data_IF_757563607022
#
_entry.id   IF_757563607022
#
_cell.length_a   1.000
_cell.length_b   1.000
_cell.length_c   1.000
_cell.angle_alpha   90.00
_cell.angle_beta   90.00
_cell.angle_gamma   90.00
#
_symmetry.space_group_name_H-M   'P 1'
#
loop_
_entity.id
_entity.type
_entity.pdbx_description
1 polymer ?
#
# COMPACT_ATOMS: atom_id res chain seq x y z
N UNK A 1 -12.04 -2.62 -10.64
CA UNK A 1 -11.77 -1.64 -10.86
C UNK A 1 -10.59 -0.63 -10.20
N UNK A 2 -9.46 0.11 -10.96
CA UNK A 2 -8.48 0.08 -10.22
C UNK A 2 -8.59 2.08 -9.90
N UNK A 3 -8.28 2.29 -8.34
CA UNK A 3 -8.18 3.72 -8.20
C UNK A 3 -6.72 4.72 -8.24
N UNK A 4 -6.79 5.98 -8.08
CA UNK A 4 -5.85 6.63 -8.35
C UNK A 4 -5.36 7.11 -7.08
N UNK A 5 -4.29 7.55 -6.64
CA UNK A 5 -4.27 7.45 -5.27
C UNK A 5 -2.95 9.04 -5.51
N UNK A 6 -3.11 10.56 -5.09
CA UNK A 6 -1.93 11.24 -5.00
C UNK A 6 -1.20 10.84 -4.03
N UNK A 7 -0.28 10.24 -3.33
CA UNK A 7 1.37 10.65 -2.57
C UNK A 7 2.32 11.75 -2.31
N UNK A 8 2.12 12.58 -1.21
CA UNK A 8 3.22 13.06 -0.95
C UNK A 8 3.96 12.23 0.32
N UNK A 9 5.41 12.68 -0.44
CA UNK A 9 5.88 11.34 0.96
C UNK A 9 7.38 13.19 1.21
N UNK A 10 8.14 12.55 2.62
CA UNK A 10 9.26 13.59 2.55
C UNK A 10 9.82 12.70 2.39
N UNK A 11 11.38 13.71 2.26
CA UNK A 11 12.64 13.08 1.34
C UNK A 11 13.03 11.43 2.01
N UNK A 12 13.20 11.50 3.15
CA UNK A 12 13.11 10.39 3.85
C UNK A 12 12.38 9.10 3.65
N UNK A 13 10.95 9.31 3.32
CA UNK A 13 10.14 8.20 2.97
C UNK A 13 10.35 7.96 1.42
N UNK A 14 10.43 8.55 0.80
CA UNK A 14 10.75 8.50 -0.67
C UNK A 14 12.21 8.22 -0.95
N UNK A 15 13.38 8.11 0.07
CA UNK A 15 14.25 7.39 -0.31
C UNK A 15 14.27 5.84 0.63
N UNK A 16 13.18 5.13 1.18
CA UNK A 16 13.17 4.41 1.33
C UNK A 16 12.38 3.43 0.38
N UNK A 17 11.73 4.47 -0.42
CA UNK A 17 10.62 3.92 -1.67
C UNK A 17 11.57 3.37 -2.12
N UNK A 18 12.24 4.39 -3.13
CA UNK A 18 13.66 3.41 -3.85
C UNK A 18 14.30 2.53 -3.15
N UNK A 19 14.70 2.61 -1.75
CA UNK A 19 15.67 1.08 -1.46
C UNK A 19 14.63 0.29 -1.75
N UNK A 20 13.51 0.31 -1.07
CA UNK A 20 12.60 -1.08 -1.57
C UNK A 20 12.36 -1.68 -2.78
N UNK A 21 11.84 -0.47 -3.81
CA UNK A 21 11.88 -0.66 -5.35
C UNK A 21 13.42 -1.54 -5.92
N UNK A 22 14.22 -0.93 -5.39
CA UNK A 22 15.67 -1.44 -5.44
C UNK A 22 15.99 -2.95 -5.00
N UNK A 23 15.41 -3.15 -3.70
CA UNK A 23 15.83 -4.48 -3.05
C UNK A 23 14.98 -5.77 -3.82
N UNK A 24 14.23 -5.44 -4.02
CA UNK A 24 13.13 -6.32 -4.47
C UNK A 24 13.11 -6.44 -6.20
N UNK A 25 13.79 -5.77 -6.81
CA UNK A 25 13.75 -5.77 -8.35
C UNK A 25 12.64 -5.46 -8.77
N UNK A 26 11.70 -4.59 -8.18
CA UNK A 26 10.79 -3.73 -8.91
C UNK A 26 11.13 -2.88 -10.16
N UNK A 27 10.07 -2.54 -10.85
CA UNK A 27 10.21 -2.23 -12.15
C UNK A 27 10.35 -0.20 -11.66
N UNK A 28 9.33 0.01 -11.24
CA UNK A 28 8.59 1.21 -11.06
C UNK A 28 7.94 1.60 -9.60
N UNK A 29 8.21 2.94 -9.22
CA UNK A 29 7.69 3.36 -7.64
C UNK A 29 6.12 3.23 -7.78
N UNK A 30 5.74 2.83 -8.52
CA UNK A 30 3.90 2.72 -8.72
C UNK A 30 3.88 1.67 -8.24
N UNK A 31 5.08 0.32 -8.75
CA UNK A 31 4.64 -1.15 -8.45
C UNK A 31 4.98 -1.12 -7.00
N UNK A 32 6.16 -0.62 -6.79
CA UNK A 32 6.76 -0.47 -5.41
C UNK A 32 5.38 -0.10 -4.60
N UNK A 33 4.58 0.75 -4.36
CA UNK A 33 4.29 1.10 -3.57
C UNK A 33 2.43 -0.29 -3.69
N UNK A 34 2.18 -0.62 -4.96
CA UNK A 34 0.95 -1.66 -5.06
C UNK A 34 2.04 -2.61 -3.85
N UNK A 35 2.91 -3.41 -4.06
CA UNK A 35 3.85 -4.44 -3.55
C UNK A 35 3.79 -3.98 -2.13
N UNK A 36 3.94 -2.81 -1.56
CA UNK A 36 4.06 -2.36 0.09
C UNK A 36 2.95 -3.04 0.40
N UNK A 37 1.40 -2.35 -0.33
CA UNK A 37 -0.16 -2.36 0.40
C UNK A 37 -0.36 -3.70 0.36
N UNK A 38 0.12 -4.82 -0.86
CA UNK A 38 -0.53 -5.92 -0.91
C UNK A 38 0.40 -6.65 0.45
N UNK A 39 1.57 -6.26 0.50
CA UNK A 39 2.61 -7.48 1.70
C UNK A 39 1.70 -6.84 3.41
N UNK A 40 0.99 -5.57 3.36
CA UNK A 40 0.45 -5.26 4.64
C UNK A 40 -0.86 -5.96 4.48
N UNK A 41 -1.51 -6.09 3.48
CA UNK A 41 -3.07 -6.77 3.22
C UNK A 41 -2.67 -7.96 4.04
N UNK A 42 -1.96 -9.10 3.41
CA UNK A 42 -1.05 -10.34 3.27
C UNK A 42 -1.24 -10.42 4.69
N UNK A 43 -0.11 -9.30 5.70
CA UNK A 43 0.10 -9.51 6.86
C UNK A 43 -0.91 -9.25 7.98
N UNK A 44 -2.14 -8.97 7.45
CA UNK A 44 -3.49 -8.82 8.54
C UNK A 44 -4.69 -9.73 8.03
N UNK A 45 -4.56 -10.32 7.24
CA UNK A 45 -5.75 -11.72 6.85
C UNK A 45 -5.81 -12.31 8.21
N UNK A 46 -7.09 -12.51 8.18
CA UNK A 46 -7.48 -12.97 9.69
C UNK A 46 -7.66 -12.06 10.98
N UNK A 47 -6.96 -11.08 10.88
CA UNK A 47 -7.13 -10.23 11.72
C UNK A 47 -8.79 -9.11 11.47
N UNK A 48 -10.01 -9.54 12.35
CA UNK A 48 -11.10 -9.52 12.78
C UNK A 48 -11.95 -7.55 12.71
N UNK A 49 -10.43 -6.98 13.67
CA UNK A 49 -10.41 -5.66 13.32
C UNK A 49 -10.45 -5.00 12.49
N UNK A 50 -8.86 -5.47 11.66
CA UNK A 50 -8.81 -5.22 10.36
C UNK A 50 -9.47 -5.08 9.25
N UNK A 51 -10.36 -6.36 9.58
CA UNK A 51 -11.50 -6.36 8.50
C UNK A 51 -12.77 -5.44 8.30
N UNK A 52 -12.84 -5.67 9.83
CA UNK A 52 -13.81 -4.42 10.37
C UNK A 52 -13.56 -3.27 9.50
N UNK A 53 -12.55 -2.38 9.78
CA UNK A 53 -12.33 -1.32 8.80
C UNK A 53 -12.32 -1.60 7.17
N UNK A 54 -11.94 -2.75 6.70
CA UNK A 54 -12.05 -2.71 5.21
C UNK A 54 -13.75 -3.33 4.54
N UNK A 55 -14.68 -3.27 5.47
CA UNK A 55 -16.04 -3.92 5.45
C UNK A 55 -16.25 -2.76 5.32
N UNK A 56 -16.19 -1.09 6.31
CA UNK A 56 -16.41 0.64 6.43
C UNK A 56 -15.72 0.57 5.53
N UNK A 57 -14.72 0.69 4.71
CA UNK A 57 -14.19 1.26 3.39
C UNK A 57 -15.51 0.84 1.87
N UNK A 58 -15.77 -0.64 2.32
CA UNK A 58 -16.32 -0.87 1.05
C UNK A 58 -17.71 -0.30 1.26
N UNK A 59 -18.13 -0.02 2.11
CA UNK A 59 -19.60 0.38 2.29
C UNK A 59 -19.74 2.12 2.03
N UNK A 60 -18.38 2.58 2.07
CA UNK A 60 -18.26 3.84 1.58
C UNK A 60 -18.10 4.82 1.65
N UNK A 61 -18.07 4.74 1.47
CA UNK A 61 -18.18 5.58 1.43
C UNK A 61 -17.38 6.86 1.11
N UNK A 62 -17.37 7.58 1.49
CA UNK A 62 -17.70 8.34 0.84
C UNK A 62 -16.48 9.28 0.90
#
# INVERSE_FOLDING_TARGET
>A
MKKSVRITLTQDEYNHLLALKNYFGLKSLVETVSFAVEKEINRHQGNTIYQYYVEEARKGVK
#
